data_IF_558468472220
#
_entry.id   IF_558468472220
#
_cell.length_a   1.000
_cell.length_b   1.000
_cell.length_c   1.000
_cell.angle_alpha   90.00
_cell.angle_beta   90.00
_cell.angle_gamma   90.00
#
_symmetry.space_group_name_H-M   'P 1'
#
loop_
_entity.id
_entity.type
_entity.pdbx_description
1 polymer ?
#
# COMPACT_ATOMS: atom_id res chain seq x y z
N UNK A 1 14.85 -7.89 51.42
CA UNK A 1 16.05 -7.28 50.94
C UNK A 1 15.53 -5.80 50.28
N UNK A 2 15.33 -4.70 50.64
CA UNK A 2 14.98 -3.68 50.30
C UNK A 2 16.27 -3.09 49.07
N UNK A 3 16.56 -3.09 48.05
CA UNK A 3 17.64 -2.02 47.36
C UNK A 3 17.42 -0.57 47.57
N UNK A 4 18.04 -0.13 48.08
CA UNK A 4 17.47 1.40 48.67
C UNK A 4 18.39 2.34 47.63
N UNK A 5 17.87 2.32 46.37
CA UNK A 5 18.37 3.36 45.58
C UNK A 5 19.05 4.74 45.59
N UNK A 6 20.01 4.74 46.27
CA UNK A 6 20.30 6.17 46.63
C UNK A 6 21.14 7.00 45.11
N UNK A 7 19.95 7.90 45.29
CA UNK A 7 20.50 8.62 43.82
C UNK A 7 21.75 9.22 43.83
N UNK A 8 22.63 9.91 45.27
CA UNK A 8 23.50 10.27 44.91
C UNK A 8 24.67 9.76 44.46
N UNK A 9 24.68 8.36 44.76
CA UNK A 9 25.47 7.65 43.91
C UNK A 9 25.64 7.84 42.04
N UNK A 10 24.27 8.48 41.53
CA UNK A 10 24.12 8.32 39.85
C UNK A 10 25.22 10.16 40.14
N UNK A 11 24.68 11.01 40.90
CA UNK A 11 25.46 12.35 40.79
C UNK A 11 27.13 12.34 40.65
N UNK A 12 27.35 11.60 41.98
CA UNK A 12 28.69 11.46 41.78
C UNK A 12 29.79 10.67 40.60
N UNK A 13 28.69 9.63 40.49
CA UNK A 13 29.42 8.82 39.24
C UNK A 13 29.45 10.14 37.47
N UNK A 14 28.37 11.00 37.83
CA UNK A 14 28.29 11.70 36.54
C UNK A 14 29.16 12.69 36.63
N UNK A 15 29.78 13.66 37.99
CA UNK A 15 30.51 14.25 37.90
C UNK A 15 32.18 13.65 38.21
N UNK A 16 32.40 12.45 38.45
CA UNK A 16 33.47 11.63 38.34
C UNK A 16 33.70 11.23 36.75
N UNK A 17 32.68 11.07 36.01
CA UNK A 17 32.87 11.23 34.51
C UNK A 17 33.41 12.59 34.30
N UNK A 18 32.78 13.56 34.01
CA UNK A 18 33.23 15.01 33.62
C UNK A 18 34.87 15.33 33.88
N UNK A 19 35.10 14.78 34.68
CA UNK A 19 36.65 14.87 35.26
C UNK A 19 37.82 14.18 34.84
N UNK A 20 37.07 13.36 33.95
CA UNK A 20 38.32 12.78 33.58
C UNK A 20 38.75 13.16 32.11
N UNK A 21 40.21 12.37 32.04
CA UNK A 21 40.80 12.54 30.39
C UNK A 21 39.79 12.43 29.21
N UNK A 22 39.58 13.08 27.92
CA UNK A 22 38.55 13.61 27.36
C UNK A 22 38.73 12.01 26.68
N UNK A 23 39.94 11.63 26.54
CA UNK A 23 40.23 10.05 25.84
C UNK A 23 39.60 8.89 26.36
N UNK A 24 39.66 9.00 27.84
CA UNK A 24 38.81 7.67 28.94
C UNK A 24 37.56 7.97 29.04
N UNK A 25 37.25 9.73 28.81
CA UNK A 25 35.98 9.51 28.47
C UNK A 25 35.25 9.21 27.30
N UNK A 26 35.80 9.22 26.01
CA UNK A 26 35.54 8.77 24.93
C UNK A 26 35.11 7.26 25.05
N UNK A 27 36.04 6.57 25.84
CA UNK A 27 35.81 5.25 26.04
C UNK A 27 34.92 4.63 26.88
N UNK A 28 34.98 5.42 28.25
CA UNK A 28 33.70 4.69 28.77
C UNK A 28 32.31 5.37 28.71
N UNK A 29 32.06 6.16 27.78
CA UNK A 29 30.79 6.13 26.96
C UNK A 29 30.78 5.39 25.72
N UNK A 30 31.29 5.05 25.33
CA UNK A 30 31.36 4.12 24.02
C UNK A 30 30.92 2.54 24.84
N UNK A 31 31.93 2.21 25.84
CA UNK A 31 31.31 1.05 26.16
C UNK A 31 30.00 0.92 27.21
N UNK A 32 29.82 2.05 27.58
CA UNK A 32 28.73 2.15 28.24
C UNK A 32 27.16 2.58 27.87
N UNK A 33 26.80 3.41 26.60
CA UNK A 33 26.16 3.95 25.58
C UNK A 33 26.30 3.21 24.16
N UNK A 34 27.55 3.04 24.02
CA UNK A 34 27.62 2.57 22.68
C UNK A 34 27.21 1.20 21.87
N UNK A 35 26.65 0.41 23.33
CA UNK A 35 26.02 -1.33 22.35
C UNK A 35 24.26 -0.89 22.19
N UNK A 36 24.06 0.30 23.07
CA UNK A 36 22.42 0.77 22.39
C UNK A 36 22.37 0.51 21.32
N UNK A 37 22.69 1.26 20.43
CA UNK A 37 22.37 1.52 19.11
C UNK A 37 22.87 0.32 17.94
N UNK A 38 23.77 -0.50 18.56
CA UNK A 38 24.08 -2.32 18.24
C UNK A 38 22.67 -3.04 18.59
N UNK A 39 22.40 -3.00 19.94
CA UNK A 39 21.43 -4.06 20.50
C UNK A 39 20.09 -3.72 19.81
N UNK A 40 19.79 -2.50 19.48
CA UNK A 40 18.64 -1.75 18.95
C UNK A 40 18.70 -2.26 17.18
N UNK A 41 19.89 -2.63 16.86
CA UNK A 41 19.89 -3.08 15.23
C UNK A 41 19.86 -4.54 15.48
N UNK A 42 20.22 -4.90 15.97
CA UNK A 42 20.45 -6.68 16.20
C UNK A 42 18.90 -6.61 16.51
N UNK A 43 18.30 -6.44 17.88
CA UNK A 43 17.05 -6.60 17.95
C UNK A 43 16.23 -6.78 16.61
N UNK A 44 16.19 -5.27 15.90
CA UNK A 44 15.20 -4.55 14.99
C UNK A 44 15.34 -6.21 13.81
N UNK A 45 16.57 -6.14 13.37
CA UNK A 45 17.02 -7.21 12.45
C UNK A 45 16.48 -8.83 12.90
N UNK A 46 16.59 -8.90 14.21
CA UNK A 46 16.35 -10.37 14.67
C UNK A 46 14.24 -10.64 15.02
N UNK A 47 13.83 -9.41 14.97
CA UNK A 47 12.64 -9.27 14.72
C UNK A 47 11.71 -9.52 13.32
N UNK A 48 12.38 -8.54 12.47
CA UNK A 48 12.35 -9.08 10.79
C UNK A 48 12.45 -10.05 10.60
N UNK A 49 13.59 -10.93 10.76
CA UNK A 49 13.50 -12.48 10.44
C UNK A 49 12.39 -13.05 10.84
N UNK A 50 12.96 -12.88 12.06
CA UNK A 50 11.58 -13.95 13.13
C UNK A 50 10.15 -14.06 12.12
N UNK A 51 9.70 -12.85 11.78
CA UNK A 51 8.57 -12.16 11.58
C UNK A 51 8.36 -12.70 10.04
N UNK A 52 10.00 -12.60 9.22
CA UNK A 52 9.69 -12.92 7.92
C UNK A 52 9.30 -14.92 7.81
N UNK A 53 10.09 -15.24 8.71
CA UNK A 53 10.04 -16.35 9.13
C UNK A 53 8.68 -17.21 9.00
N UNK A 54 7.65 -16.57 10.45
CA UNK A 54 6.83 -17.07 10.81
C UNK A 54 5.51 -16.92 9.82
N UNK A 55 6.05 -15.72 9.08
CA UNK A 55 4.73 -15.19 7.89
C UNK A 55 5.13 -16.04 6.72
N UNK A 56 6.43 -16.71 6.32
CA UNK A 56 6.14 -17.64 5.13
C UNK A 56 5.78 -18.86 5.56
N UNK A 57 6.09 -19.04 6.71
CA UNK A 57 4.90 -20.98 7.41
C UNK A 57 3.75 -20.32 7.36
N UNK A 58 2.88 -19.09 7.36
CA UNK A 58 1.96 -18.98 7.64
C UNK A 58 1.60 -19.29 6.26
N UNK A 59 2.14 -18.50 5.17
CA UNK A 59 1.79 -18.15 3.55
C UNK A 59 1.30 -19.59 2.83
N UNK A 60 2.65 -20.42 3.78
CA UNK A 60 2.53 -21.46 2.95
C UNK A 60 1.53 -22.32 2.87
N UNK A 61 1.00 -22.29 4.06
CA UNK A 61 -0.65 -23.04 4.13
C UNK A 61 -1.76 -22.35 3.64
N UNK A 62 -1.53 -21.40 2.93
CA UNK A 62 -2.49 -20.96 2.27
C UNK A 62 -2.85 -21.19 0.67
N UNK A 63 -3.41 -22.03 0.25
CA UNK A 63 -4.06 -22.06 -1.20
C UNK A 63 -4.52 -21.15 -1.85
N UNK A 64 -4.29 -20.93 -3.03
CA UNK A 64 -4.91 -20.16 -3.61
C UNK A 64 -5.66 -20.95 -5.20
N UNK A 65 -6.19 -20.49 -5.18
CA UNK A 65 -7.45 -21.14 -6.96
C UNK A 65 -7.76 -19.81 -7.90
N UNK A 66 -7.45 -19.40 -9.05
CA UNK A 66 -7.77 -18.75 -10.42
C UNK A 66 -8.85 -19.69 -11.03
N UNK A 67 -9.33 -18.31 -10.98
CA UNK A 67 -11.29 -18.39 -11.68
C UNK A 67 -10.89 -17.36 -12.88
N UNK A 68 -11.94 -17.91 -14.12
CA UNK A 68 -11.92 -17.60 -14.75
C UNK A 68 -13.06 -17.26 -15.04
N UNK A 69 -13.45 -16.06 -15.67
CA UNK A 69 -14.45 -14.95 -15.55
C UNK A 69 -15.01 -14.86 -17.51
N UNK A 70 -15.79 -15.57 -17.48
CA UNK A 70 -16.83 -15.48 -18.97
C UNK A 70 -18.31 -15.47 -18.94
N UNK A 71 -18.46 -13.44 -19.39
CA UNK A 71 -19.51 -12.55 -18.95
C UNK A 71 -19.95 -13.08 -20.90
N UNK A 72 -21.28 -13.31 -21.13
CA UNK A 72 -21.94 -13.45 -22.16
C UNK A 72 -22.12 -11.71 -22.96
N UNK A 73 -22.10 -11.96 -24.01
CA UNK A 73 -22.51 -10.74 -24.75
C UNK A 73 -23.39 -10.20 -24.33
N UNK A 74 -24.60 -10.24 -24.51
CA UNK A 74 -26.14 -10.08 -23.47
C UNK A 74 -26.13 -9.40 -22.53
N UNK A 75 -24.79 -9.21 -22.09
CA UNK A 75 -25.12 -8.75 -20.75
C UNK A 75 -24.26 -7.12 -20.52
N UNK A 76 -24.98 -6.30 -20.80
CA UNK A 76 -24.33 -4.88 -20.76
C UNK A 76 -24.33 -4.30 -19.55
N UNK A 77 -23.47 -4.63 -18.39
CA UNK A 77 -23.68 -3.85 -17.28
C UNK A 77 -22.92 -2.25 -17.45
N UNK A 78 -22.96 -1.38 -16.63
CA UNK A 78 -22.30 0.03 -16.84
C UNK A 78 -20.82 -0.40 -15.69
N UNK A 79 -19.95 0.37 -16.11
CA UNK A 79 -18.03 0.08 -15.49
C UNK A 79 -18.34 0.12 -13.91
N UNK A 80 -19.79 0.99 -12.90
CA UNK A 80 -20.18 0.95 -11.63
C UNK A 80 -20.95 -0.62 -11.36
N UNK A 81 -20.88 -1.87 -11.90
CA UNK A 81 -21.34 -2.82 -12.06
C UNK A 81 -19.76 -3.58 -11.13
N UNK A 82 -18.65 -3.20 -11.84
CA UNK A 82 -17.50 -3.79 -11.71
C UNK A 82 -16.79 -2.85 -10.46
N UNK A 83 -17.12 -1.64 -9.74
CA UNK A 83 -16.77 -0.80 -8.86
C UNK A 83 -17.85 -1.69 -7.36
N UNK A 84 -19.39 -1.97 -7.67
CA UNK A 84 -19.75 -2.45 -7.05
C UNK A 84 -18.96 -3.81 -6.47
N UNK A 85 -18.50 -4.87 -7.31
CA UNK A 85 -17.71 -6.67 -7.57
C UNK A 85 -16.65 -5.96 -6.51
N UNK A 86 -16.02 -4.73 -6.54
CA UNK A 86 -14.46 -4.53 -5.75
C UNK A 86 -15.22 -4.28 -3.91
N UNK A 87 -16.41 -3.39 -4.36
CA UNK A 87 -17.23 -2.99 -2.88
C UNK A 87 -17.41 -4.32 -1.93
N UNK A 88 -17.78 -5.30 -3.06
CA UNK A 88 -17.81 -6.93 -2.24
C UNK A 88 -16.47 -7.04 -1.80
N UNK A 89 -15.68 -7.41 -2.24
CA UNK A 89 -14.57 -8.41 -2.03
C UNK A 89 -13.75 -7.42 -0.82
N UNK A 90 -14.35 -5.97 -0.22
CA UNK A 90 -13.58 -5.48 1.12
C UNK A 90 -14.70 -6.06 1.94
N UNK A 91 -15.32 -7.14 2.21
CA UNK A 91 -15.62 -8.02 3.27
C UNK A 91 -14.68 -8.80 3.09
N UNK A 92 -14.05 -9.19 2.62
CA UNK A 92 -13.29 -9.89 2.73
C UNK A 92 -11.92 -9.81 3.71
N UNK A 93 -11.82 -8.29 4.29
CA UNK A 93 -10.74 -7.53 5.14
C UNK A 93 -11.20 -8.13 6.58
N UNK A 94 -9.98 -8.64 7.20
CA UNK A 94 -10.04 -9.20 8.65
C UNK A 94 -9.08 -8.35 9.26
N UNK A 95 -10.10 -8.26 10.34
CA UNK A 95 -8.37 -7.44 11.55
C UNK A 95 -8.02 -8.29 12.66
N UNK A 96 -6.78 -8.57 12.33
CA UNK A 96 -5.65 -9.27 13.15
C UNK A 96 -5.60 -8.96 14.43
N UNK A 97 -5.54 -10.16 15.39
CA UNK A 97 -4.47 -9.52 16.89
C UNK A 97 -3.39 -9.20 16.99
N UNK A 98 -2.58 -8.85 17.73
CA UNK A 98 -1.14 -8.64 17.91
C UNK A 98 -0.42 -9.95 17.79
N UNK A 99 -1.03 -10.87 18.37
CA UNK A 99 -0.71 -12.44 18.93
C UNK A 99 -0.88 -12.73 17.18
N UNK A 100 -2.01 -12.70 16.90
CA UNK A 100 -1.54 -13.36 15.42
C UNK A 100 -0.75 -12.63 14.18
N UNK A 101 -0.36 -11.78 14.60
CA UNK A 101 0.49 -11.08 13.58
C UNK A 101 2.20 -11.22 14.29
N UNK A 102 2.12 -11.27 15.23
CA UNK A 102 3.75 -11.50 15.51
C UNK A 102 4.22 -12.80 16.30
N UNK A 103 3.21 -13.82 16.12
CA UNK A 103 3.38 -14.85 16.74
C UNK A 103 2.65 -16.22 15.70
N UNK A 104 1.65 -16.00 15.30
CA UNK A 104 1.34 -16.84 14.26
C UNK A 104 1.57 -16.30 12.93
N UNK A 105 2.08 -15.08 12.50
CA UNK A 105 2.54 -14.87 11.45
C UNK A 105 1.38 -14.41 10.33
N UNK A 106 0.20 -14.34 10.61
CA UNK A 106 -1.04 -14.16 9.77
C UNK A 106 -0.95 -12.55 9.18
N UNK A 107 -1.09 -12.90 8.00
CA UNK A 107 -1.52 -11.18 7.49
C UNK A 107 -2.49 -11.69 6.26
N UNK A 108 -3.04 -9.88 5.88
CA UNK A 108 -4.09 -9.82 5.54
C UNK A 108 -4.11 -10.42 3.63
N UNK A 109 -5.02 -11.46 3.16
CA UNK A 109 -4.87 -11.97 2.21
C UNK A 109 -5.33 -10.98 1.07
N UNK A 110 -4.55 -11.41 -0.24
CA UNK A 110 -4.61 -10.21 -1.08
C UNK A 110 -5.31 -11.23 -2.32
N UNK A 111 -6.17 -10.14 -3.05
CA UNK A 111 -6.77 -10.94 -4.79
C UNK A 111 -5.92 -10.61 -5.81
N UNK A 112 -5.83 -10.92 -6.81
CA UNK A 112 -5.36 -10.33 -8.01
C UNK A 112 -6.24 -10.24 -8.82
N UNK A 113 -6.86 -9.19 -9.78
CA UNK A 113 -8.13 -9.11 -10.88
C UNK A 113 -6.78 -9.08 -11.84
N UNK A 114 -7.00 -9.87 -12.73
CA UNK A 114 -5.69 -10.21 -13.81
C UNK A 114 -6.49 -10.19 -15.49
N UNK A 115 -5.77 -9.87 -16.13
CA UNK A 115 -6.47 -9.63 -18.06
C UNK A 115 -4.50 -10.46 -18.95
N UNK A 116 -4.97 -11.26 -19.13
CA UNK A 116 -4.04 -12.63 -19.62
C UNK A 116 -4.34 -12.54 -21.16
N UNK A 117 -3.65 -12.35 -21.92
CA UNK A 117 -3.28 -12.54 -23.25
C UNK A 117 -2.51 -13.41 -23.55
N UNK A 118 -2.63 -14.32 -24.27
CA UNK A 118 -1.76 -15.93 -24.48
C UNK A 118 -2.43 -15.74 -26.12
N UNK A 119 -1.53 -15.28 -27.23
CA UNK A 119 -1.09 -15.63 -28.67
C UNK A 119 -2.08 -14.93 -29.41
N UNK A 120 -2.65 -13.43 -28.42
CA UNK A 120 -3.96 -12.87 -29.07
C UNK A 120 -5.49 -13.09 -28.41
N UNK A 121 -5.77 -14.25 -27.77
CA UNK A 121 -6.51 -14.59 -26.71
C UNK A 121 -6.63 -13.99 -25.64
N UNK A 122 -7.27 -13.80 -25.18
CA UNK A 122 -7.59 -12.65 -23.87
C UNK A 122 -8.66 -13.50 -23.15
N UNK A 123 -8.53 -13.33 -21.72
CA UNK A 123 -8.71 -13.81 -20.46
C UNK A 123 -9.20 -13.26 -19.32
N UNK A 124 -9.81 -12.64 -18.87
CA UNK A 124 -10.31 -12.32 -17.48
C UNK A 124 -10.43 -13.48 -16.50
N UNK A 125 -9.41 -13.19 -15.28
CA UNK A 125 -9.12 -14.48 -14.16
C UNK A 125 -8.98 -13.43 -13.06
N UNK A 126 -9.57 -14.17 -11.65
CA UNK A 126 -9.08 -13.52 -10.43
C UNK A 126 -8.92 -14.82 -10.02
N UNK A 127 -7.17 -14.60 -9.26
CA UNK A 127 -6.78 -15.12 -8.30
C UNK A 127 -7.03 -14.89 -6.62
N UNK A 128 -7.66 -16.10 -6.27
CA UNK A 128 -7.98 -15.63 -4.91
C UNK A 128 -7.96 -16.98 -4.08
N UNK A 129 -7.52 -16.59 -2.47
CA UNK A 129 -7.39 -17.43 -1.57
C UNK A 129 -8.88 -18.21 -2.17
N UNK A 130 -8.59 -19.50 -1.46
CA UNK A 130 -9.48 -20.88 -1.59
C UNK A 130 -10.70 -20.46 -0.53
N UNK A 131 -10.32 -20.07 0.60
CA UNK A 131 -11.71 -19.20 1.39
C UNK A 131 -12.45 -18.39 1.21
N UNK A 132 -12.02 -17.34 0.48
CA UNK A 132 -12.96 -16.44 0.06
C UNK A 132 -13.20 -16.72 -1.81
N UNK A 133 -13.58 -17.80 -2.40
CA UNK A 133 -13.76 -18.25 -3.30
C UNK A 133 -15.54 -17.76 -3.46
N UNK A 134 -16.23 -18.24 -2.96
CA UNK A 134 -17.50 -17.68 -2.71
C UNK A 134 -18.12 -16.95 -2.50
N UNK A 135 -16.79 -16.19 -1.56
CA UNK A 135 -16.76 -14.58 -1.86
C UNK A 135 -16.95 -13.97 -2.98
N UNK A 136 -15.95 -14.11 -4.10
CA UNK A 136 -15.78 -14.03 -5.46
C UNK A 136 -16.82 -14.49 -6.20
N UNK A 137 -17.39 -15.34 -5.93
CA UNK A 137 -18.34 -16.02 -7.20
C UNK A 137 -20.02 -15.15 -6.83
N UNK A 138 -19.78 -14.81 -5.34
CA UNK A 138 -20.87 -14.14 -5.01
C UNK A 138 -21.24 -12.69 -5.51
N UNK A 139 -19.69 -12.21 -5.63
CA UNK A 139 -19.58 -11.09 -5.84
C UNK A 139 -19.45 -10.65 -7.32
N UNK A 140 -19.16 -11.65 -8.31
CA UNK A 140 -19.58 -11.58 -9.54
C UNK A 140 -20.85 -12.20 -10.23
N UNK A 141 -21.33 -12.98 -9.64
CA UNK A 141 -22.73 -13.23 -9.68
C UNK A 141 -24.00 -12.27 -9.11
N UNK A 142 -23.91 -11.26 -8.26
CA UNK A 142 -24.69 -10.19 -7.82
C UNK A 142 -24.33 -9.43 -8.84
N UNK A 143 -23.46 -9.13 -9.72
CA UNK A 143 -23.19 -8.38 -11.13
C UNK A 143 -23.44 -8.44 -12.27
N UNK A 144 -22.96 -10.00 -12.47
CA UNK A 144 -23.17 -10.83 -13.96
C UNK A 144 -24.24 -11.88 -13.42
N UNK A 145 -25.44 -12.10 -13.42
CA UNK A 145 -25.59 -13.35 -12.82
C UNK A 145 -26.25 -14.71 -14.24
N UNK A 146 -25.47 -14.34 -15.22
CA UNK A 146 -25.24 -15.30 -16.57
C UNK A 146 -23.69 -15.39 -16.55
N UNK A 147 -22.52 -15.21 -16.49
CA UNK A 147 -21.23 -15.14 -16.03
C UNK A 147 -20.82 -16.52 -15.76
N UNK A 148 -20.44 -17.48 -16.46
CA UNK A 148 -19.86 -18.98 -16.40
C UNK A 148 -18.56 -18.26 -15.59
N UNK A 149 -18.35 -19.18 -14.64
CA UNK A 149 -17.21 -18.98 -13.87
C UNK A 149 -16.58 -20.59 -13.82
N UNK A 150 -15.41 -20.76 -14.28
CA UNK A 150 -14.29 -21.74 -14.14
C UNK A 150 -13.26 -21.85 -13.37
N UNK A 151 -12.77 -22.51 -12.90
CA UNK A 151 -11.52 -23.23 -12.49
C UNK A 151 -10.54 -23.44 -13.57
N UNK A 152 -9.63 -22.78 -13.60
CA UNK A 152 -8.46 -23.14 -14.12
C UNK A 152 -7.35 -23.16 -14.00
N UNK A 153 -6.27 -23.81 -14.44
CA UNK A 153 -4.39 -23.98 -13.97
C UNK A 153 -3.81 -22.42 -14.11
N UNK A 154 -2.85 -22.66 -13.67
CA UNK A 154 -1.99 -21.62 -13.57
C UNK A 154 -1.61 -21.24 -14.55
N UNK A 155 -1.60 -20.05 -15.65
CA UNK A 155 -0.77 -20.01 -16.14
C UNK A 155 0.51 -19.44 -16.72
N UNK A 156 1.13 -19.30 -15.50
CA UNK A 156 2.19 -19.00 -15.44
C UNK A 156 3.48 -20.26 -15.08
N UNK A 157 2.51 -21.30 -14.94
CA UNK A 157 3.64 -22.45 -15.00
C UNK A 157 3.82 -23.24 -16.59
N UNK A 158 3.22 -22.44 -17.92
CA UNK A 158 3.45 -22.60 -19.20
C UNK A 158 4.51 -22.22 -19.49
N UNK A 159 5.50 -21.23 -18.85
CA UNK A 159 6.29 -20.42 -18.95
C UNK A 159 7.37 -21.31 -17.90
N UNK A 160 8.63 -20.39 -18.70
CA UNK A 160 10.02 -21.14 -18.07
C UNK A 160 9.85 -21.11 -16.46
N UNK A 161 10.67 -21.89 -15.60
CA UNK A 161 10.53 -21.59 -14.18
C UNK A 161 12.00 -20.71 -14.28
N UNK A 162 13.38 -20.85 -14.84
CA UNK A 162 14.55 -20.93 -14.74
C UNK A 162 14.65 -19.54 -15.91
N UNK A 163 15.06 -18.33 -15.59
CA UNK A 163 15.74 -17.16 -16.39
C UNK A 163 17.38 -17.28 -16.23
N UNK A 164 18.24 -16.84 -16.86
CA UNK A 164 17.63 -16.59 -18.51
C UNK A 164 17.42 -18.35 -19.13
N UNK A 165 15.92 -17.99 -19.90
CA UNK A 165 15.81 -19.88 -20.38
C UNK A 165 16.66 -19.49 -21.90
N UNK A 166 16.67 -20.44 -22.87
CA UNK A 166 16.65 -20.52 -24.01
C UNK A 166 15.96 -19.84 -25.32
N UNK A 167 15.14 -20.38 -24.92
CA UNK A 167 13.63 -19.93 -25.87
C UNK A 167 12.82 -18.86 -25.67
N UNK A 168 12.82 -18.61 -24.62
CA UNK A 168 11.73 -17.74 -24.09
C UNK A 168 12.72 -16.40 -23.39
N UNK A 169 12.31 -14.98 -23.18
CA UNK A 169 12.96 -14.07 -22.79
C UNK A 169 11.63 -13.14 -21.87
N UNK A 170 12.21 -12.71 -20.91
CA UNK A 170 11.18 -12.22 -20.19
C UNK A 170 11.00 -10.52 -19.61
N UNK A 171 9.74 -9.72 -19.86
CA UNK A 171 9.84 -8.70 -19.10
C UNK A 171 8.84 -7.96 -18.17
N UNK A 172 9.24 -7.36 -17.07
CA UNK A 172 8.25 -6.99 -16.08
C UNK A 172 8.40 -6.07 -15.71
N UNK A 173 7.39 -5.39 -15.10
CA UNK A 173 7.32 -3.93 -14.36
C UNK A 173 6.12 -4.01 -13.31
N UNK A 174 6.23 -3.37 -11.98
CA UNK A 174 5.52 -2.70 -11.10
C UNK A 174 5.17 -1.24 -11.32
N UNK A 175 3.86 -0.53 -10.99
CA UNK A 175 3.62 0.31 -11.61
C UNK A 175 3.43 0.98 -9.95
N UNK A 176 3.75 2.56 -9.52
CA UNK A 176 3.69 3.37 -8.73
C UNK A 176 3.02 4.50 -8.89
N UNK A 177 2.58 5.35 -8.24
CA UNK A 177 1.72 6.36 -8.64
C UNK A 177 2.88 7.45 -8.15
N UNK A 178 3.15 8.52 -8.99
CA UNK A 178 4.35 9.38 -9.25
C UNK A 178 3.84 10.38 -8.04
N UNK A 179 2.45 10.66 -7.44
CA UNK A 179 2.08 11.58 -6.93
C UNK A 179 1.75 10.80 -5.10
N UNK A 180 1.00 11.85 -4.04
CA UNK A 180 0.78 10.87 -3.09
C UNK A 180 -0.15 10.12 -3.07
N UNK A 181 -0.24 9.08 -2.56
CA UNK A 181 -1.48 8.24 -3.07
C UNK A 181 -3.02 8.80 -2.66
N UNK A 182 -2.98 10.22 -1.15
CA UNK A 182 -4.35 11.15 -1.75
C UNK A 182 -4.87 11.30 -2.47
N UNK A 183 -4.18 11.51 -4.01
CA UNK A 183 -4.42 12.29 -4.86
C UNK A 183 -5.23 10.76 -6.18
N UNK A 184 -6.41 11.28 -6.57
CA UNK A 184 -7.11 10.38 -7.13
C UNK A 184 -6.51 10.10 -8.77
N UNK A 185 -6.77 9.02 -9.40
CA UNK A 185 -6.77 8.88 -10.40
C UNK A 185 -7.91 8.91 -11.60
N UNK A 186 -7.64 9.48 -12.49
CA UNK A 186 -9.03 9.40 -13.35
C UNK A 186 -9.69 8.06 -13.37
N UNK A 187 -10.89 8.29 -13.35
CA UNK A 187 -11.79 6.76 -13.16
C UNK A 187 -12.91 6.97 -14.32
N UNK A 188 -13.41 5.74 -14.37
CA UNK A 188 -14.62 5.63 -15.43
C UNK A 188 -15.22 7.21 -15.49
N UNK A 189 -15.94 7.85 -14.75
CA UNK A 189 -16.82 9.20 -14.92
C UNK A 189 -16.18 10.08 -15.81
N UNK A 190 -14.87 10.35 -15.76
CA UNK A 190 -13.70 11.23 -16.69
C UNK A 190 -13.67 10.55 -17.81
N UNK A 191 -14.30 9.63 -18.80
CA UNK A 191 -14.27 9.12 -19.92
C UNK A 191 -15.60 9.26 -20.35
N UNK A 192 -16.62 9.53 -19.91
CA UNK A 192 -17.98 9.63 -20.18
C UNK A 192 -18.11 10.99 -20.37
N UNK A 193 -18.42 11.05 -21.85
CA UNK A 193 -18.90 12.18 -22.42
C UNK A 193 -20.35 12.66 -22.20
N UNK A 194 -20.21 14.20 -21.93
CA UNK A 194 -21.55 14.38 -20.75
C UNK A 194 -22.98 14.70 -22.37
N UNK A 195 -22.25 14.77 -23.87
CA UNK A 195 -23.23 15.90 -24.89
C UNK A 195 -23.46 15.13 -25.95
N UNK A 196 -22.83 13.76 -25.80
CA UNK A 196 -23.36 12.74 -27.00
C UNK A 196 -24.27 12.09 -26.86
N UNK A 197 -24.72 11.59 -27.92
CA UNK A 197 -26.38 10.45 -27.65
C UNK A 197 -25.60 9.42 -26.85
N UNK A 198 -27.04 8.82 -25.61
CA UNK A 198 -26.40 7.58 -24.93
C UNK A 198 -25.85 6.49 -25.51
N UNK A 199 -25.68 6.07 -26.70
CA UNK A 199 -24.99 5.23 -27.59
C UNK A 199 -24.01 5.06 -27.12
N UNK A 200 -23.66 6.52 -27.89
CA UNK A 200 -21.50 6.84 -28.38
C UNK A 200 -20.95 7.57 -27.15
N UNK A 201 -21.88 7.66 -25.86
CA UNK A 201 -21.52 8.52 -24.60
C UNK A 201 -20.48 8.08 -24.41
N UNK A 202 -20.04 6.51 -24.15
CA UNK A 202 -19.08 5.67 -23.38
C UNK A 202 -17.62 5.73 -24.51
N UNK A 203 -16.85 6.04 -24.54
CA UNK A 203 -15.40 5.47 -24.85
C UNK A 203 -14.99 4.54 -23.93
N UNK A 204 -14.84 3.12 -24.04
CA UNK A 204 -13.95 2.24 -23.31
C UNK A 204 -12.67 2.66 -23.10
N UNK A 205 -12.01 2.92 -22.25
CA UNK A 205 -10.92 3.15 -21.86
C UNK A 205 -9.62 1.80 -22.20
N UNK A 206 -10.31 0.51 -21.56
CA UNK A 206 -9.80 -0.66 -21.95
C UNK A 206 -9.48 -1.02 -23.55
N UNK A 207 -9.85 -0.63 -24.35
CA UNK A 207 -10.30 -0.45 -26.18
C UNK A 207 -8.67 -0.46 -26.13
N UNK A 208 -7.85 -0.07 -25.94
CA UNK A 208 -6.60 0.52 -26.26
C UNK A 208 -5.50 -0.86 -25.51
N UNK A 209 -5.87 -1.30 -24.10
CA UNK A 209 -5.22 -2.85 -24.29
C UNK A 209 -5.81 -3.45 -24.71
N UNK A 210 -7.21 -3.92 -24.94
CA UNK A 210 -7.65 -4.87 -26.05
C UNK A 210 -7.14 -4.97 -27.61
N UNK A 211 -7.07 -3.62 -27.98
CA UNK A 211 -6.16 -3.59 -29.20
C UNK A 211 -5.21 -4.26 -29.35
N UNK A 212 -3.86 -3.57 -28.11
CA UNK A 212 -3.01 -4.75 -27.88
C UNK A 212 -2.77 -5.75 -27.64
N UNK A 213 -3.14 -6.70 -26.79
CA UNK A 213 -3.92 -7.84 -26.59
C UNK A 213 -4.05 -8.96 -27.70
N UNK A 214 -4.88 -8.19 -28.71
CA UNK A 214 -5.48 -8.92 -29.81
C UNK A 214 -4.32 -8.44 -30.78
N UNK A 215 -3.82 -7.71 -30.85
CA UNK A 215 -2.25 -7.44 -31.72
C UNK A 215 -1.07 -8.73 -31.31
N UNK A 216 -1.21 -8.98 -30.21
CA UNK A 216 -0.22 -10.04 -29.61
C UNK A 216 -0.05 -11.28 -31.10
N UNK A 217 1.10 -11.86 -31.24
CA UNK A 217 1.50 -12.99 -31.68
C UNK A 217 1.68 -14.32 -31.44
N UNK A 218 1.73 -15.20 -32.07
CA UNK A 218 1.90 -16.72 -31.67
C UNK A 218 3.71 -16.64 -31.12
N UNK A 219 3.38 -17.28 -29.67
CA UNK A 219 4.58 -17.08 -28.55
C UNK A 219 4.93 -15.76 -27.97
N UNK A 220 4.18 -15.00 -28.23
CA UNK A 220 3.50 -13.49 -27.44
C UNK A 220 2.89 -14.15 -26.15
N UNK A 221 2.81 -13.25 -24.85
CA UNK A 221 2.12 -13.15 -23.95
C UNK A 221 2.17 -12.04 -23.13
N UNK A 222 0.88 -11.58 -22.88
CA UNK A 222 0.68 -9.99 -22.12
C UNK A 222 0.21 -10.18 -20.77
N UNK A 223 0.84 -10.23 -19.68
CA UNK A 223 -0.26 -10.09 -18.18
C UNK A 223 -0.02 -9.13 -17.86
N UNK A 224 -1.37 -8.74 -17.38
CA UNK A 224 -1.86 -7.49 -16.62
C UNK A 224 -2.56 -8.06 -15.34
N UNK A 225 -1.51 -7.39 -14.11
CA UNK A 225 -2.07 -8.26 -13.18
C UNK A 225 -2.48 -6.89 -11.91
N UNK A 226 -3.70 -6.68 -10.98
CA UNK A 226 -4.26 -6.03 -10.19
C UNK A 226 -4.07 -6.29 -9.18
N UNK A 227 -3.07 -6.51 -8.06
CA UNK A 227 -2.83 -7.30 -6.82
C UNK A 227 -3.53 -5.98 -5.91
N UNK A 228 -4.78 -6.91 -5.26
CA UNK A 228 -5.48 -5.84 -4.24
C UNK A 228 -5.32 -6.66 -3.18
N UNK A 229 -5.46 -5.72 -1.76
CA UNK A 229 -5.29 -6.45 -0.56
C UNK A 229 -6.61 -5.33 -0.02
N UNK A 230 -7.39 -6.22 0.85
CA UNK A 230 -8.36 -5.02 1.56
C UNK A 230 -7.66 -4.45 2.84
N UNK A 231 -7.83 -3.11 2.67
CA UNK A 231 -7.49 -2.29 4.00
C UNK A 231 -8.78 -1.98 4.59
N UNK A 232 -8.04 -1.10 6.11
CA UNK A 232 -8.65 -0.59 6.52
C UNK A 232 -8.54 0.85 6.54
N UNK A 233 -9.70 1.97 6.91
CA UNK A 233 -9.68 2.66 6.65
C UNK A 233 -8.37 4.41 7.31
N UNK A 234 -7.58 3.83 7.42
CA UNK A 234 -5.84 4.24 7.61
C UNK A 234 -5.74 5.28 6.65
N UNK A 235 -5.89 5.36 5.44
CA UNK A 235 -6.21 6.07 4.53
C UNK A 235 -6.61 6.85 3.97
N UNK A 236 -7.64 7.18 5.26
CA UNK A 236 -8.46 8.41 5.06
C UNK A 236 -8.09 9.23 5.91
N UNK A 237 -6.94 9.26 6.93
CA UNK A 237 -6.32 10.08 8.09
C UNK A 237 -5.23 10.99 6.73
N UNK A 238 -4.39 9.87 6.05
CA UNK A 238 -3.28 10.50 5.19
C UNK A 238 -3.94 11.45 4.38
N UNK A 239 -5.25 10.80 3.78
CA UNK A 239 -6.02 12.15 2.80
C UNK A 239 -6.53 13.42 3.69
N UNK A 240 -6.91 13.44 4.16
CA UNK A 240 -7.22 14.37 5.15
C UNK A 240 -6.02 15.37 5.66
N UNK A 241 -4.93 14.55 5.82
CA UNK A 241 -3.45 15.40 5.83
C UNK A 241 -2.76 16.09 4.83
N UNK A 242 -3.59 15.52 3.97
CA UNK A 242 -3.06 16.43 2.38
C UNK A 242 -4.08 17.21 2.34
N UNK A 243 -5.06 17.19 2.56
CA UNK A 243 -6.78 18.18 2.72
C UNK A 243 -6.07 19.49 3.55
N UNK A 244 -5.21 19.15 4.64
CA UNK A 244 -5.07 20.25 5.56
C UNK A 244 -3.86 20.69 5.15
N UNK A 245 -2.99 20.29 4.47
CA UNK A 245 -1.76 20.77 3.95
C UNK A 245 -2.31 21.99 2.80
N UNK A 246 -3.32 21.44 1.65
CA UNK A 246 -3.65 22.06 0.37
C UNK A 246 -4.64 23.19 1.08
N UNK A 247 -5.24 23.57 2.08
CA UNK A 247 -6.13 24.34 3.27
C UNK A 247 -5.15 25.17 3.93
N UNK A 248 -4.29 24.94 3.72
CA UNK A 248 -3.07 26.16 4.65
C UNK A 248 -2.88 25.98 6.43
N UNK A 249 -3.93 24.82 7.06
CA UNK A 249 -3.97 24.65 8.11
C UNK A 249 -2.75 24.13 8.40
N UNK A 250 -2.35 24.64 9.93
CA UNK A 250 -1.05 23.79 10.05
C UNK A 250 -1.30 22.48 10.78
N UNK A 251 -0.70 21.67 10.00
CA UNK A 251 -0.95 20.29 10.40
C UNK A 251 0.10 20.23 10.88
N UNK A 252 -0.08 19.68 12.36
CA UNK A 252 0.85 19.11 13.23
C UNK A 252 0.84 17.35 12.27
N UNK A 253 2.84 17.79 12.38
CA UNK A 253 2.71 16.30 11.69
C UNK A 253 2.53 15.23 12.52
N UNK A 254 2.54 14.56 11.24
CA UNK A 254 2.35 12.59 12.02
C UNK A 254 3.73 12.46 12.94
N UNK A 255 3.49 12.27 13.90
CA UNK A 255 4.72 12.22 15.29
C UNK A 255 6.08 10.77 14.32
N UNK A 256 6.52 10.78 13.19
CA UNK A 256 7.89 9.80 13.31
C UNK A 256 8.42 9.40 14.45
N UNK A 257 8.48 7.82 14.13
CA UNK A 257 8.97 7.04 15.62
C UNK A 257 10.82 7.53 15.82
N UNK A 258 11.33 8.40 15.17
CA UNK A 258 12.43 8.79 16.14
C UNK A 258 12.05 10.01 16.86
N UNK A 259 11.03 10.46 16.88
CA UNK A 259 10.92 11.81 17.75
C UNK A 259 9.82 10.97 19.18
N UNK A 260 9.61 9.88 18.72
CA UNK A 260 8.83 9.04 20.00
C UNK A 260 10.14 8.59 20.65
N UNK A 261 11.27 8.12 20.39
CA UNK A 261 12.19 7.62 20.76
C UNK A 261 13.47 8.84 21.71
N UNK A 262 13.14 9.81 20.76
CA UNK A 262 13.72 11.38 21.76
C UNK A 262 12.94 12.13 22.49
N UNK A 263 11.49 11.33 22.77
CA UNK A 263 10.41 11.74 23.58
C UNK A 263 11.08 10.77 24.99
N UNK A 264 11.43 9.35 24.36
CA UNK A 264 11.30 8.75 25.08
C UNK A 264 12.63 9.00 26.48
N UNK A 265 13.70 9.29 25.63
CA UNK A 265 14.96 9.64 25.66
C UNK A 265 15.02 10.72 26.81
N UNK A 266 13.95 12.31 26.11
CA UNK A 266 14.12 13.27 26.72
C UNK A 266 13.02 13.27 28.08
N UNK A 267 12.57 12.03 28.19
CA UNK A 267 11.19 12.23 29.42
C UNK A 267 11.66 10.94 30.02
N UNK A 268 12.81 10.46 29.69
CA UNK A 268 14.08 9.78 31.19
C UNK A 268 14.71 11.28 31.60
N UNK A 269 15.26 12.07 30.42
CA UNK A 269 15.95 13.03 31.15
C UNK A 269 15.08 13.95 31.59
N UNK A 270 14.15 14.30 31.07
CA UNK A 270 13.20 15.44 32.07
C UNK A 270 12.45 15.39 33.29
N UNK A 271 12.59 13.60 33.24
CA UNK A 271 11.73 13.24 34.78
C UNK A 271 13.22 13.10 35.83
N UNK A 272 14.22 13.11 35.13
CA UNK A 272 15.67 13.40 35.87
C UNK A 272 15.96 14.49 36.47
N UNK A 273 15.30 15.74 35.64
CA UNK A 273 16.02 16.96 35.67
C UNK A 273 14.54 18.03 36.28
N UNK A 274 13.68 17.12 35.90
CA UNK A 274 11.72 18.00 36.72
C UNK A 274 12.03 18.31 37.70
N UNK A 275 12.84 17.30 39.22
CA UNK A 275 12.86 18.14 40.49
C UNK A 275 14.02 19.23 40.72
N UNK A 276 14.92 19.51 39.51
CA UNK A 276 16.07 20.00 39.59
C UNK A 276 15.57 21.38 38.52
N UNK A 277 13.97 21.32 38.24
CA UNK A 277 14.05 22.79 37.47
C UNK A 277 12.81 23.36 38.44
N UNK A 278 11.63 22.68 39.18
CA UNK A 278 10.71 23.26 40.18
C UNK A 278 11.58 24.28 41.23
N UNK A 279 13.20 23.93 41.59
CA UNK A 279 14.00 24.85 42.45
C UNK A 279 14.54 26.17 42.18
N UNK A 280 14.21 26.30 40.72
CA UNK A 280 15.09 27.15 40.19
C UNK A 280 13.58 28.17 39.51
N UNK A 281 12.05 27.69 39.57
CA UNK A 281 11.32 28.86 39.95
C UNK A 281 10.82 29.51 38.70
N UNK A 282 10.83 28.45 37.38
CA UNK A 282 10.21 29.15 36.15
C UNK A 282 9.85 28.02 35.34
N UNK A 283 8.31 28.36 35.77
CA UNK A 283 7.30 27.74 34.86
C UNK A 283 5.77 28.28 34.77
N UNK A 284 5.53 28.73 33.06
CA UNK A 284 4.41 29.62 33.22
C UNK A 284 4.67 29.18 31.47
N UNK A 285 3.64 28.41 30.34
CA UNK A 285 2.82 29.04 29.45
C UNK A 285 1.77 28.07 29.36
N UNK A 286 0.95 29.40 28.92
CA UNK A 286 -0.74 28.60 28.73
C UNK A 286 -0.97 27.92 27.53
N UNK A 287 -1.55 26.96 27.15
CA UNK A 287 -1.93 26.21 25.80
C UNK A 287 -3.18 27.19 25.43
N UNK A 288 -2.66 27.43 23.67
CA UNK A 288 -4.37 28.10 23.29
C UNK A 288 -4.76 27.24 22.16
N UNK A 289 -6.06 26.90 21.90
CA UNK A 289 -7.08 26.36 21.65
C UNK A 289 -6.52 26.41 19.98
N UNK A 290 -7.35 25.71 19.37
CA UNK A 290 -7.17 25.85 17.77
C UNK A 290 -8.49 25.90 17.45
N UNK A 291 -9.44 26.69 16.84
CA UNK A 291 -10.66 26.85 16.72
C UNK A 291 -10.35 27.11 14.99
N UNK A 292 -10.65 25.59 13.83
CA UNK A 292 -10.77 25.64 12.30
C UNK A 292 -12.10 26.39 12.12
N UNK A 293 -11.80 27.42 11.02
CA UNK A 293 -12.58 28.47 10.65
C UNK A 293 -13.03 28.07 9.15
N UNK A 294 -14.23 27.95 9.22
CA UNK A 294 -15.49 26.94 7.85
C UNK A 294 -15.13 28.09 6.47
N UNK A 295 -14.09 29.55 6.60
CA UNK A 295 -14.11 30.58 5.28
C UNK A 295 -13.13 30.08 4.73
N UNK A 296 -12.24 28.87 4.80
CA UNK A 296 -10.64 28.95 3.43
C UNK A 296 -11.48 27.99 2.63
N UNK A 297 -12.85 27.34 2.81
CA UNK A 297 -13.20 26.65 1.20
C UNK A 297 -13.68 27.38 0.25
N UNK A 298 -13.90 28.63 0.38
CA UNK A 298 -14.86 29.67 -0.02
C UNK A 298 -13.55 30.81 -1.06
N UNK A 299 -12.22 30.91 -0.65
CA UNK A 299 -11.15 31.34 -0.63
C UNK A 299 -10.23 30.50 -1.90
N UNK A 300 -10.07 29.44 -2.17
CA UNK A 300 -9.36 28.50 -2.70
C UNK A 300 -9.71 28.76 -4.08
N UNK A 301 -8.27 28.80 -5.08
CA UNK A 301 -8.65 28.74 -6.30
C UNK A 301 -9.64 27.64 -6.80
N UNK A 302 -10.20 28.18 -8.06
CA UNK A 302 -11.04 26.89 -8.57
C UNK A 302 -10.08 25.44 -9.17
N UNK A 303 -9.22 24.74 -8.84
CA UNK A 303 -8.35 24.06 -9.06
C UNK A 303 -8.31 23.24 -7.77
N UNK A 304 -7.77 24.15 -7.12
CA UNK A 304 -7.45 23.78 -5.24
C UNK A 304 -8.85 23.46 -5.00
N UNK A 305 -9.87 24.01 -4.91
CA UNK A 305 -11.53 23.02 -4.86
C UNK A 305 -11.97 22.02 -5.49
N UNK A 306 -11.56 21.47 -7.00
CA UNK A 306 -11.88 20.26 -7.57
C UNK A 306 -10.83 19.27 -6.70
N UNK A 307 -9.76 19.68 -6.43
CA UNK A 307 -8.71 18.95 -6.05
C UNK A 307 -8.98 18.24 -4.53
N UNK A 308 -9.48 19.37 -3.53
CA UNK A 308 -10.45 18.78 -2.34
C UNK A 308 -11.39 17.98 -2.60
N UNK A 309 -12.32 18.32 -3.21
CA UNK A 309 -13.33 18.13 -3.77
C UNK A 309 -12.77 15.91 -3.74
N UNK A 310 -12.02 15.95 -5.17
CA UNK A 310 -12.25 14.53 -5.66
C UNK A 310 -11.01 13.79 -4.65
N UNK A 311 -10.53 13.92 -3.82
CA UNK A 311 -9.70 13.82 -2.31
C UNK A 311 -11.11 13.45 -1.69
N UNK A 312 -11.92 14.44 -1.12
CA UNK A 312 -12.69 14.01 -0.14
C UNK A 312 -13.71 12.68 -0.43
N UNK A 313 -14.14 12.91 -2.24
CA UNK A 313 -14.68 11.74 -2.52
C UNK A 313 -13.96 10.14 -2.43
N UNK A 314 -13.03 10.35 -3.13
CA UNK A 314 -11.94 9.70 -2.85
C UNK A 314 -12.02 8.65 -1.00
N UNK A 315 -11.48 9.69 -0.11
CA UNK A 315 -11.51 9.35 1.00
C UNK A 315 -13.14 8.56 1.32
N UNK A 316 -14.10 8.95 1.02
CA UNK A 316 -15.28 8.48 1.19
C UNK A 316 -15.15 6.52 0.90
N UNK A 317 -14.61 6.34 -0.02
CA UNK A 317 -14.61 5.00 -0.55
C UNK A 317 -13.99 4.08 0.40
N UNK A 318 -14.36 2.57 0.22
CA UNK A 318 -13.23 1.84 0.74
C UNK A 318 -12.23 1.42 -0.20
N UNK A 319 -10.90 1.24 0.47
CA UNK A 319 -9.74 0.95 -0.49
C UNK A 319 -8.56 0.17 -0.17
N UNK A 320 -8.47 -0.37 -1.37
CA UNK A 320 -7.51 -1.83 -1.55
C UNK A 320 -5.77 -0.80 -1.46
N UNK A 321 -5.11 -1.86 -0.60
CA UNK A 321 -3.57 -1.90 -1.20
C UNK A 321 -2.78 -2.08 -2.35
N UNK A 322 -2.95 -1.82 -3.05
CA UNK A 322 -2.66 -2.14 -4.70
C UNK A 322 -1.77 -1.80 -5.22
N UNK A 323 -1.33 -2.94 -6.26
CA UNK A 323 -0.18 -3.27 -7.10
C UNK A 323 -0.50 -3.37 -8.51
N UNK A 324 -0.04 -2.88 -9.67
CA UNK A 324 -0.38 -2.95 -10.92
C UNK A 324 1.10 -3.58 -11.17
N UNK A 325 0.92 -4.55 -11.71
CA UNK A 325 1.85 -5.27 -12.72
C UNK A 325 1.69 -5.58 -13.77
N UNK A 326 2.66 -5.77 -15.18
CA UNK A 326 2.72 -5.91 -15.75
C UNK A 326 4.36 -7.07 -16.68
N UNK A 327 3.38 -7.74 -16.49
CA UNK A 327 4.44 -9.04 -17.49
C UNK A 327 4.55 -9.14 -18.54
N UNK A 328 5.60 -9.04 -19.18
CA UNK A 328 5.82 -9.74 -20.93
C UNK A 328 6.70 -10.87 -21.51
N UNK A 329 6.05 -11.81 -22.11
CA UNK A 329 6.63 -13.22 -21.76
C UNK A 329 6.42 -13.98 -23.32
N UNK A 330 8.40 -14.17 -23.74
CA UNK A 330 7.40 -14.29 -25.17
C UNK A 330 8.90 -14.93 -25.88
N UNK A 331 9.01 -15.73 -27.04
CA UNK A 331 9.92 -16.42 -27.56
C UNK A 331 11.12 -15.34 -27.80
N UNK A 332 11.97 -15.46 -27.78
CA UNK A 332 13.38 -14.45 -27.74
C UNK A 332 12.70 -14.23 -29.55
N UNK A 333 12.82 -15.20 -30.50
CA UNK A 333 12.50 -14.62 -31.75
C UNK A 333 11.51 -13.79 -32.53
N UNK A 334 10.34 -13.43 -31.14
CA UNK A 334 9.49 -12.81 -31.61
C UNK A 334 9.63 -11.64 -30.75
N UNK A 335 10.18 -11.65 -29.64
CA UNK A 335 10.08 -10.84 -28.58
C UNK A 335 9.97 -9.14 -28.81
N UNK A 336 8.97 -8.37 -29.02
CA UNK A 336 9.03 -6.92 -29.65
C UNK A 336 8.66 -6.33 -28.11
N UNK A 337 9.81 -6.00 -27.53
CA UNK A 337 9.71 -5.10 -26.20
C UNK A 337 9.27 -3.50 -26.28
N UNK A 338 9.81 -2.93 -27.43
CA UNK A 338 9.58 -1.59 -27.50
C UNK A 338 7.46 -1.27 -28.07
N UNK A 339 7.42 -1.96 -28.74
CA UNK A 339 5.80 -2.54 -29.30
C UNK A 339 5.11 -2.49 -27.98
N UNK A 340 5.21 -3.76 -27.04
CA UNK A 340 4.40 -3.94 -26.12
C UNK A 340 4.26 -3.10 -25.17
N UNK A 341 5.30 -2.82 -24.19
CA UNK A 341 5.80 -2.15 -23.31
C UNK A 341 5.07 -0.53 -23.64
N UNK A 342 5.50 -0.33 -24.55
CA UNK A 342 5.03 1.36 -24.94
C UNK A 342 3.60 1.21 -25.18
N UNK A 343 2.65 0.47 -25.75
CA UNK A 343 1.97 0.22 -25.89
C UNK A 343 0.85 0.76 -24.56
N UNK A 344 1.58 -0.56 -23.73
CA UNK A 344 0.76 -0.90 -22.68
C UNK A 344 0.34 0.20 -21.29
N UNK A 345 2.18 1.47 -21.90
CA UNK A 345 2.63 2.35 -20.64
C UNK A 345 1.73 3.73 -21.74
N UNK A 346 1.28 3.76 -22.46
CA UNK A 346 0.39 4.55 -23.17
C UNK A 346 -0.88 4.42 -22.62
N UNK A 347 -1.35 2.88 -22.59
CA UNK A 347 -2.65 2.93 -22.04
C UNK A 347 -2.71 3.49 -20.66
N UNK A 348 -1.95 2.99 -19.65
CA UNK A 348 -1.76 3.36 -18.47
C UNK A 348 -2.02 4.78 -18.10
N UNK A 349 -1.00 6.00 -19.37
CA UNK A 349 -1.14 7.07 -19.29
C UNK A 349 -2.54 8.14 -19.23
N UNK A 350 -3.03 7.10 -19.57
CA UNK A 350 -4.67 7.95 -19.74
C UNK A 350 -5.05 8.27 -18.46
N UNK A 351 -5.15 7.23 -17.56
CA UNK A 351 -5.40 7.83 -16.27
C UNK A 351 -4.48 8.53 -15.25
#
# INVERSE_FOLDING_TARGET
>A
MSIEFDPSILFDSFFSFLNLPADQMLLKLFFTVGWIPLTYVFLWGALEIWLDYIRGQWGSKQKFTLLAIDIPKNNEQSPKAVENLFTYLLGAHGTNNLIDEYWIGKYQLCFSAEIVSIEGYTQFLIHTPVNFRDLVEAAVYSQYPDAEITEVDDYAQFGPVKFPDPEYDIWGTDFIPVKDQAYPIKTYPSFEHMLGDPKTNFRDPINALMSLCSALGKGEQLWFQLVIKPESYDWTKDSENEVKKILKETVAAPKSGVENAIEFIMGIFGALAGPFLEIIGMGGSAAAEVKSDPLKMMNLKPNEKKKVEMIQEKANKGGFKTKVRMVYLARKEVMNKPKVVNGFVGFLKQY
#
